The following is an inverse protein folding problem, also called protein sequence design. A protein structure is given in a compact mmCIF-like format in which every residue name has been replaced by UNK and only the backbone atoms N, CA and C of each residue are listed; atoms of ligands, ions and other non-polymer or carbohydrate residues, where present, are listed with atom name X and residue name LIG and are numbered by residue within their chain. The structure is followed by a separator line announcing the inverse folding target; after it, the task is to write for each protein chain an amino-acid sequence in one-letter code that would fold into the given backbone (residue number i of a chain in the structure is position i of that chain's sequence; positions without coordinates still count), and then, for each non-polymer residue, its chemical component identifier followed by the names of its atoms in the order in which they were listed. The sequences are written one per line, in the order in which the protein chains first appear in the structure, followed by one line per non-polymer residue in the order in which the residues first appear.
data_IF_517424797855
#
_entry.id   IF_517424797855
#
_cell.length_a   1.000
_cell.length_b   1.000
_cell.length_c   1.000
_cell.angle_alpha   90.00
_cell.angle_beta   90.00
_cell.angle_gamma   90.00
#
_symmetry.space_group_name_H-M   'P 1'
#
loop_
_entity.id
_entity.type
_entity.pdbx_description
1 polymer ?
#
# COMPACT_ATOMS: atom_id res chain seq x y z
N UNK A 1 -3.27 -75.06 15.73
CA UNK A 1 -3.31 -75.75 14.64
C UNK A 1 -2.86 -75.05 13.38
N UNK A 2 -2.57 -74.79 12.48
CA UNK A 2 -1.06 -75.39 12.20
C UNK A 2 -0.27 -74.61 12.26
N UNK A 3 1.29 -74.89 12.39
CA UNK A 3 2.69 -73.84 12.40
C UNK A 3 3.38 -74.23 11.04
N UNK A 4 3.53 -73.18 10.52
CA UNK A 4 4.95 -72.56 9.61
C UNK A 4 5.46 -73.21 8.56
N UNK A 5 5.68 -72.86 7.23
CA UNK A 5 7.21 -73.04 6.38
C UNK A 5 7.33 -71.33 6.37
N UNK A 6 9.02 -71.11 6.32
CA UNK A 6 9.64 -70.11 6.33
C UNK A 6 10.32 -69.16 5.34
N UNK A 7 10.58 -68.00 5.57
CA UNK A 7 11.59 -67.30 4.91
C UNK A 7 11.85 -67.11 3.84
N UNK A 8 11.52 -66.08 3.04
CA UNK A 8 12.23 -65.79 1.59
C UNK A 8 12.87 -64.17 1.79
N UNK A 9 14.23 -63.96 1.65
CA UNK A 9 14.80 -62.55 2.44
C UNK A 9 14.91 -61.38 1.00
N UNK A 10 14.79 -60.33 1.76
CA UNK A 10 14.03 -59.41 1.08
C UNK A 10 16.05 -58.61 0.37
N UNK A 11 15.51 -57.85 -0.56
CA UNK A 11 16.75 -57.70 -1.47
C UNK A 11 18.25 -56.65 -0.56
N UNK A 12 19.21 -56.82 -1.03
CA UNK A 12 20.46 -56.33 -1.21
C UNK A 12 20.05 -54.77 -1.48
N UNK A 13 20.45 -53.84 -0.18
CA UNK A 13 20.31 -52.46 -0.45
C UNK A 13 22.11 -52.30 -1.28
N UNK A 14 21.87 -51.29 -2.44
CA UNK A 14 22.61 -50.90 -3.25
C UNK A 14 23.36 -49.64 -2.90
N UNK A 15 24.59 -49.39 -2.49
CA UNK A 15 24.99 -47.99 -1.90
C UNK A 15 25.23 -47.33 -3.01
N UNK A 16 24.78 -45.59 -2.65
CA UNK A 16 24.91 -45.20 -3.90
C UNK A 16 26.68 -44.70 -3.68
N UNK A 17 26.90 -43.87 -4.64
CA UNK A 17 28.68 -44.12 -5.02
C UNK A 17 28.62 -43.14 -4.37
N UNK A 18 30.46 -42.39 -3.69
CA UNK A 18 30.56 -41.80 -3.05
C UNK A 18 30.88 -40.33 -3.69
N UNK A 19 30.12 -39.41 -3.13
CA UNK A 19 29.96 -37.91 -3.24
C UNK A 19 31.13 -37.38 -2.88
N UNK A 20 32.22 -36.91 -3.64
CA UNK A 20 33.81 -36.22 -3.46
C UNK A 20 33.26 -34.92 -2.79
N UNK A 21 33.56 -35.33 -1.07
CA UNK A 21 34.14 -33.67 -0.31
C UNK A 21 34.61 -33.09 -1.27
N UNK A 22 34.38 -32.00 -1.23
CA UNK A 22 35.16 -30.91 -1.69
C UNK A 22 34.96 -30.43 -0.67
N UNK A 23 36.15 -30.27 0.66
CA UNK A 23 36.81 -29.33 1.33
C UNK A 23 36.71 -28.30 0.98
N UNK A 24 35.53 -27.43 0.99
CA UNK A 24 35.61 -26.20 1.05
C UNK A 24 35.71 -25.60 2.55
N UNK A 25 36.98 -25.12 3.19
CA UNK A 25 37.74 -24.48 4.32
C UNK A 25 37.31 -23.15 3.81
N UNK A 26 35.87 -22.35 4.68
CA UNK A 26 35.33 -20.80 4.31
C UNK A 26 35.49 -20.85 5.71
N UNK A 27 36.59 -19.83 5.73
CA UNK A 27 36.36 -18.94 7.20
C UNK A 27 35.90 -17.64 6.28
N UNK A 28 34.87 -17.11 6.41
CA UNK A 28 34.18 -15.88 6.12
C UNK A 28 34.12 -14.57 6.00
N UNK A 29 35.01 -14.34 6.87
CA UNK A 29 35.46 -13.06 7.00
C UNK A 29 37.11 -13.36 7.57
N UNK A 30 37.90 -12.01 6.76
CA UNK A 30 39.12 -12.11 7.24
C UNK A 30 39.41 -11.76 8.53
N UNK A 31 40.58 -12.13 9.04
CA UNK A 31 40.82 -11.80 10.33
C UNK A 31 41.86 -10.32 10.02
N UNK A 32 40.99 -9.24 11.34
CA UNK A 32 41.53 -8.02 11.38
C UNK A 32 42.17 -7.23 10.33
N UNK A 33 41.22 -6.36 9.83
CA UNK A 33 42.04 -4.82 9.15
C UNK A 33 42.06 -4.53 7.88
N UNK A 34 40.66 -4.71 7.35
CA UNK A 34 40.55 -4.41 5.96
C UNK A 34 39.42 -3.74 5.56
N UNK A 35 39.42 -2.38 5.22
CA UNK A 35 38.17 -1.63 4.85
C UNK A 35 36.87 -2.20 4.62
N UNK A 36 35.49 -1.88 5.07
CA UNK A 36 34.86 -2.39 4.34
C UNK A 36 33.82 -1.69 3.23
N UNK A 37 33.63 -2.55 2.27
CA UNK A 37 33.17 -2.57 1.47
C UNK A 37 31.64 -3.17 1.41
N UNK A 38 30.75 -2.60 1.84
CA UNK A 38 29.26 -3.04 2.75
C UNK A 38 28.24 -3.37 1.81
N UNK A 39 28.41 -2.89 0.69
CA UNK A 39 27.32 -2.48 -0.42
C UNK A 39 26.67 -3.72 -0.91
N UNK A 40 27.74 -4.96 -0.58
CA UNK A 40 26.96 -6.53 -1.59
C UNK A 40 26.23 -7.54 -1.01
N UNK A 41 26.77 -7.27 0.91
CA UNK A 41 25.44 -7.98 1.17
C UNK A 41 24.71 -8.10 1.45
N UNK A 42 23.84 -7.29 1.91
CA UNK A 42 22.41 -6.57 2.36
C UNK A 42 21.86 -6.98 0.49
N UNK A 43 22.76 -6.44 -0.96
CA UNK A 43 21.82 -6.58 -2.04
C UNK A 43 21.73 -8.11 -2.44
N UNK A 44 22.78 -9.20 -2.11
CA UNK A 44 22.92 -10.57 -2.05
C UNK A 44 21.56 -10.91 -1.59
N UNK A 45 20.99 -10.85 -0.25
CA UNK A 45 20.03 -11.21 0.25
C UNK A 45 18.26 -10.80 -0.04
N UNK A 46 18.55 -9.41 -0.66
CA UNK A 46 17.26 -8.68 -0.99
C UNK A 46 16.96 -9.36 -2.80
N UNK A 47 18.22 -9.62 -3.66
CA UNK A 47 17.96 -10.37 -4.82
C UNK A 47 17.43 -11.85 -4.58
N UNK A 48 17.95 -12.64 -3.54
CA UNK A 48 17.20 -13.89 -3.79
C UNK A 48 16.09 -13.71 -3.10
N UNK A 49 15.76 -12.96 -2.44
CA UNK A 49 14.09 -13.02 -1.61
C UNK A 49 13.63 -12.07 -3.00
N UNK A 50 14.09 -11.56 -3.94
CA UNK A 50 13.18 -11.07 -5.59
C UNK A 50 13.19 -11.97 -6.15
N UNK A 51 13.70 -13.07 -6.37
CA UNK A 51 13.35 -14.03 -7.32
C UNK A 51 12.91 -15.53 -6.56
N UNK A 52 11.95 -15.18 -5.88
CA UNK A 52 11.18 -15.98 -5.26
C UNK A 52 9.62 -15.47 -5.56
N UNK A 53 9.28 -14.56 -5.61
CA UNK A 53 7.96 -14.22 -6.04
C UNK A 53 7.65 -13.52 -7.81
N UNK A 54 8.22 -14.99 -8.64
CA UNK A 54 7.77 -14.87 -9.88
C UNK A 54 6.37 -14.85 -10.09
N UNK A 55 5.94 -13.74 -10.60
CA UNK A 55 4.43 -13.39 -11.67
C UNK A 55 4.31 -14.37 -12.35
N UNK A 56 3.18 -15.22 -12.36
CA UNK A 56 2.85 -16.38 -13.42
C UNK A 56 2.44 -15.09 -14.91
N UNK A 57 3.55 -15.06 -15.75
CA UNK A 57 3.14 -14.99 -17.14
C UNK A 57 2.14 -15.31 -18.06
N UNK A 58 0.94 -14.35 -18.20
CA UNK A 58 0.32 -14.79 -19.27
C UNK A 58 -0.17 -13.71 -20.53
N UNK A 59 0.19 -13.86 -21.57
CA UNK A 59 0.36 -12.90 -22.73
C UNK A 59 -0.25 -12.24 -22.86
N UNK A 60 0.36 -11.25 -23.31
CA UNK A 60 -0.36 -10.23 -23.93
C UNK A 60 0.69 -9.33 -25.22
N UNK A 61 -0.50 -9.66 -26.55
CA UNK A 61 0.42 -9.23 -27.46
C UNK A 61 0.81 -7.45 -27.66
N UNK A 62 2.06 -7.50 -28.20
CA UNK A 62 2.57 -6.27 -28.25
C UNK A 62 1.40 -5.58 -29.40
N UNK A 63 0.98 -4.12 -29.38
CA UNK A 63 0.68 -3.33 -30.46
C UNK A 63 1.30 -2.02 -30.00
N UNK A 64 2.34 -1.74 -30.72
CA UNK A 64 2.91 -0.21 -30.88
C UNK A 64 2.48 0.83 -30.80
N UNK A 65 2.05 1.40 -30.12
CA UNK A 65 1.46 2.87 -30.33
C UNK A 65 2.59 3.71 -30.16
N UNK A 66 2.86 4.72 -31.73
CA UNK A 66 3.98 5.61 -31.68
C UNK A 66 2.93 6.68 -31.11
N UNK A 67 3.99 7.38 -29.73
CA UNK A 67 3.73 8.64 -30.17
C UNK A 67 4.30 10.36 -30.63
N UNK A 68 3.43 10.40 -31.17
CA UNK A 68 3.52 11.74 -31.63
C UNK A 68 2.98 12.75 -30.78
N UNK A 69 4.15 13.55 -30.26
CA UNK A 69 3.87 14.92 -29.38
C UNK A 69 2.60 15.92 -30.14
N UNK A 70 1.60 15.73 -29.52
CA UNK A 70 0.62 16.87 -30.12
C UNK A 70 0.73 18.53 -29.09
N UNK A 71 0.83 19.32 -30.15
CA UNK A 71 1.07 20.87 -29.30
C UNK A 71 -0.43 21.41 -29.13
N UNK A 72 -0.48 22.24 -28.14
CA UNK A 72 -1.46 23.13 -27.60
C UNK A 72 -2.58 23.32 -28.39
N UNK A 73 -3.58 23.17 -27.85
CA UNK A 73 -4.81 23.87 -27.76
C UNK A 73 -5.97 23.36 -27.15
N UNK A 74 -6.33 25.15 -26.29
CA UNK A 74 -7.16 25.60 -25.84
C UNK A 74 -7.96 25.07 -24.48
N UNK A 75 -8.40 25.57 -23.56
CA UNK A 75 -9.09 25.38 -22.69
C UNK A 75 -10.52 25.59 -23.10
N UNK A 76 -11.19 24.53 -22.99
CA UNK A 76 -12.86 24.44 -23.68
C UNK A 76 -13.47 25.13 -22.03
N UNK A 77 -13.94 26.18 -21.89
CA UNK A 77 -14.52 26.10 -20.30
C UNK A 77 -15.78 25.61 -21.20
N UNK A 78 -16.24 24.84 -20.75
CA UNK A 78 -17.30 24.05 -21.02
C UNK A 78 -18.67 25.23 -20.14
N UNK A 79 -19.04 25.68 -20.77
CA UNK A 79 -20.50 26.47 -20.07
C UNK A 79 -21.39 25.45 -20.33
N UNK A 80 -22.22 25.12 -19.28
CA UNK A 80 -23.64 24.48 -18.44
C UNK A 80 -23.24 22.99 -19.28
N UNK A 81 -23.38 22.50 -18.40
CA UNK A 81 -23.55 20.41 -18.28
C UNK A 81 -25.02 20.59 -18.37
N UNK A 82 -25.82 21.59 -18.06
CA UNK A 82 -26.90 21.01 -18.23
C UNK A 82 -27.77 21.40 -19.55
N UNK A 83 -27.32 22.04 -20.60
CA UNK A 83 -27.69 21.61 -21.82
C UNK A 83 -27.03 20.76 -22.44
N UNK A 84 -26.29 19.71 -21.92
CA UNK A 84 -25.81 18.31 -22.05
C UNK A 84 -26.17 17.79 -21.93
N UNK A 85 -26.81 17.21 -20.61
CA UNK A 85 -28.02 16.50 -20.52
C UNK A 85 -29.24 16.70 -20.97
N UNK A 86 -29.53 17.71 -21.58
CA UNK A 86 -31.02 17.97 -21.96
C UNK A 86 -30.52 17.50 -23.89
N UNK A 87 -29.55 17.70 -24.09
CA UNK A 87 -29.33 17.32 -25.31
C UNK A 87 -29.18 15.79 -25.72
N UNK A 88 -28.72 15.14 -24.37
CA UNK A 88 -28.31 13.61 -24.65
C UNK A 88 -29.59 13.30 -24.12
N UNK A 89 -30.92 13.87 -23.51
CA UNK A 89 -32.33 13.27 -23.59
C UNK A 89 -32.93 13.55 -24.66
N UNK A 90 -33.14 14.55 -25.36
CA UNK A 90 -33.51 14.87 -27.00
C UNK A 90 -32.81 14.27 -27.56
N UNK A 91 -31.46 13.79 -27.87
CA UNK A 91 -31.35 13.09 -29.00
C UNK A 91 -31.24 11.58 -29.35
N UNK A 92 -32.49 11.23 -30.54
CA UNK A 92 -32.28 10.70 -30.98
C UNK A 92 -30.97 9.28 -31.32
N UNK A 93 -30.20 9.01 -30.33
CA UNK A 93 -29.26 7.89 -29.89
C UNK A 93 -29.73 6.37 -30.46
N UNK A 94 -29.12 5.32 -30.95
CA UNK A 94 -29.06 4.34 -30.90
C UNK A 94 -29.46 3.35 -29.93
N UNK A 95 -30.33 2.56 -29.26
CA UNK A 95 -30.41 1.85 -27.77
C UNK A 95 -29.38 0.74 -27.71
N UNK A 96 -28.37 1.31 -27.56
CA UNK A 96 -27.00 -0.03 -27.15
C UNK A 96 -27.00 0.66 -25.56
N UNK A 97 -26.23 -0.05 -24.86
CA UNK A 97 -26.05 -0.17 -23.61
C UNK A 97 -24.80 0.80 -22.86
N UNK A 98 -24.12 1.21 -23.76
CA UNK A 98 -23.40 2.42 -23.52
C UNK A 98 -24.18 4.01 -23.89
N UNK A 99 -24.64 4.19 -24.66
CA UNK A 99 -25.88 5.24 -24.44
C UNK A 99 -26.43 5.18 -23.80
N UNK A 100 -27.46 4.23 -22.99
CA UNK A 100 -28.36 4.56 -21.83
C UNK A 100 -27.41 4.58 -20.65
N UNK A 101 -26.24 4.07 -20.68
CA UNK A 101 -25.35 4.40 -19.43
C UNK A 101 -25.02 5.69 -19.87
N UNK A 102 -24.77 6.48 -20.15
CA UNK A 102 -24.12 8.00 -20.58
C UNK A 102 -25.88 9.03 -20.59
N UNK A 103 -26.90 8.30 -20.98
CA UNK A 103 -27.96 8.53 -20.81
C UNK A 103 -28.05 8.63 -19.56
N UNK A 104 -27.92 8.06 -18.31
CA UNK A 104 -28.29 7.69 -17.16
C UNK A 104 -27.71 8.52 -16.22
N UNK A 105 -26.22 8.83 -16.83
CA UNK A 105 -25.27 9.12 -15.75
C UNK A 105 -25.17 10.45 -16.12
N UNK A 106 -25.28 11.47 -17.61
CA UNK A 106 -26.06 12.48 -17.14
C UNK A 106 -27.03 13.08 -16.94
N UNK A 107 -28.03 11.82 -16.65
CA UNK A 107 -29.22 12.52 -15.53
C UNK A 107 -29.04 12.27 -14.13
N UNK A 108 -27.69 12.18 -13.98
CA UNK A 108 -27.49 11.92 -11.94
C UNK A 108 -27.37 13.19 -11.20
N UNK A 109 -27.77 13.81 -10.60
CA UNK A 109 -27.56 15.12 -9.94
C UNK A 109 -26.32 14.90 -9.18
N UNK A 110 -25.63 13.77 -8.67
CA UNK A 110 -24.73 13.67 -8.05
C UNK A 110 -23.32 13.35 -8.93
N UNK A 111 -23.24 13.12 -10.07
CA UNK A 111 -22.34 12.59 -10.78
C UNK A 111 -21.03 13.36 -10.70
N UNK A 112 -20.92 14.88 -10.53
CA UNK A 112 -20.04 15.29 -10.04
C UNK A 112 -19.20 15.18 -9.18
N UNK A 113 -20.23 14.70 -7.92
CA UNK A 113 -19.66 14.69 -6.39
C UNK A 113 -19.17 12.98 -6.35
N UNK A 114 -19.56 11.71 -7.02
CA UNK A 114 -19.11 10.82 -7.39
C UNK A 114 -17.74 10.69 -7.81
N UNK A 115 -17.59 11.70 -9.01
CA UNK A 115 -16.34 11.35 -9.53
C UNK A 115 -15.64 11.94 -8.73
N UNK A 116 -16.14 13.06 -7.73
CA UNK A 116 -14.67 13.68 -6.99
C UNK A 116 -14.65 13.18 -5.81
N UNK A 117 -15.71 12.28 -5.20
CA UNK A 117 -15.43 11.13 -4.24
C UNK A 117 -14.28 10.17 -5.19
N UNK A 118 -14.57 9.05 -5.99
CA UNK A 118 -14.16 8.47 -6.79
C UNK A 118 -12.47 8.73 -6.76
N UNK A 119 -11.73 10.01 -7.54
CA UNK A 119 -10.61 10.76 -7.64
C UNK A 119 -10.04 11.05 -5.66
N UNK A 120 -11.06 11.08 -4.99
CA UNK A 120 -10.52 11.36 -3.43
C UNK A 120 -9.40 10.00 -3.27
N UNK A 121 -10.41 9.02 -3.22
CA UNK A 121 -10.09 7.79 -3.05
C UNK A 121 -8.91 7.10 -4.00
N UNK A 122 -8.65 7.53 -5.02
CA UNK A 122 -7.87 7.32 -5.98
C UNK A 122 -6.61 7.77 -5.60
N UNK A 123 -6.70 9.14 -5.43
CA UNK A 123 -5.56 10.02 -5.00
C UNK A 123 -4.90 9.65 -3.26
N UNK A 124 -5.26 8.72 -2.54
CA UNK A 124 -5.17 7.91 -1.77
C UNK A 124 -4.69 6.84 -2.13
N UNK A 125 -4.84 6.07 -2.96
CA UNK A 125 -3.95 4.82 -3.13
C UNK A 125 -3.07 4.83 -4.49
N UNK A 126 -2.25 5.87 -5.09
CA UNK A 126 -1.66 6.33 -6.16
C UNK A 126 -0.26 6.41 -5.31
N UNK A 127 -0.37 6.88 -4.25
CA UNK A 127 1.28 6.60 -3.36
C UNK A 127 1.65 5.47 -3.29
N UNK A 128 0.79 4.51 -3.00
CA UNK A 128 0.68 2.95 -2.87
C UNK A 128 1.34 2.96 -3.89
N UNK A 129 0.48 2.73 -5.16
CA UNK A 129 0.83 2.32 -6.53
C UNK A 129 1.97 2.17 -6.95
N UNK A 130 2.33 3.91 -7.21
CA UNK A 130 3.13 4.17 -7.54
C UNK A 130 4.65 3.82 -6.81
N UNK A 131 4.68 3.24 -5.37
CA UNK A 131 5.89 3.31 -4.95
C UNK A 131 6.33 1.33 -5.34
N UNK A 132 4.72 0.58 -5.30
CA UNK A 132 5.10 -0.82 -6.07
C UNK A 132 5.23 -1.01 -7.44
N UNK A 133 5.62 0.02 -8.24
CA UNK A 133 5.59 0.41 -9.91
C UNK A 133 7.25 0.51 -10.46
N UNK A 134 8.06 -0.13 -9.43
CA UNK A 134 9.25 0.28 -9.60
C UNK A 134 10.21 -1.33 -10.03
N UNK A 135 11.39 -1.23 -10.75
CA UNK A 135 12.11 -2.57 -10.51
C UNK A 135 12.85 -2.65 -9.36
N UNK A 136 13.17 -2.14 -8.29
CA UNK A 136 13.74 -1.93 -6.90
C UNK A 136 12.26 -2.91 -5.99
N UNK A 137 13.78 -3.57 -5.62
CA UNK A 137 13.02 -4.72 -4.30
C UNK A 137 12.02 -3.95 -3.18
N UNK A 138 10.86 -3.73 -3.45
CA UNK A 138 10.08 -3.08 -2.54
C UNK A 138 9.53 -3.58 -1.64
N UNK A 139 9.16 -5.05 -1.43
CA UNK A 139 8.87 -5.94 -0.57
C UNK A 139 9.37 -5.76 0.56
N UNK A 140 10.38 -5.36 1.33
CA UNK A 140 10.48 -4.81 2.89
C UNK A 140 9.49 -3.54 3.05
N UNK A 141 9.11 -2.87 2.09
CA UNK A 141 7.90 -2.14 2.29
C UNK A 141 6.64 -2.20 2.68
N UNK A 142 6.76 -3.33 2.00
CA UNK A 142 4.89 -3.40 1.44
C UNK A 142 3.79 -3.95 2.88
N UNK A 143 4.54 -4.45 4.16
CA UNK A 143 4.08 -4.55 5.47
C UNK A 143 3.24 -3.30 5.29
N UNK A 144 4.46 -2.14 5.64
CA UNK A 144 3.75 -0.98 6.46
C UNK A 144 3.04 -0.13 5.29
N UNK A 145 3.20 -0.16 4.01
CA UNK A 145 2.36 0.44 3.00
C UNK A 145 1.31 -0.03 3.24
N UNK A 146 0.91 -1.34 3.29
CA UNK A 146 -0.57 -1.76 2.93
C UNK A 146 -1.53 -1.45 4.17
N UNK A 147 -0.52 -1.37 5.36
CA UNK A 147 -1.05 -0.91 6.75
C UNK A 147 -1.43 0.32 6.73
N UNK A 148 -0.80 1.12 6.29
CA UNK A 148 -0.57 2.42 6.21
C UNK A 148 -2.13 2.69 5.08
N UNK A 149 -2.26 2.55 3.73
CA UNK A 149 -3.21 2.44 3.12
C UNK A 149 -4.24 2.03 4.25
N UNK A 150 -4.59 0.99 4.32
CA UNK A 150 -5.71 0.16 5.15
C UNK A 150 -6.30 1.76 5.89
N UNK A 151 -5.33 1.57 6.44
CA UNK A 151 -5.83 3.02 8.14
C UNK A 151 -6.32 4.45 7.24
N UNK A 152 -5.69 4.93 6.29
CA UNK A 152 -5.86 5.91 5.71
C UNK A 152 -7.74 6.26 5.07
N UNK A 153 -8.30 4.34 4.55
CA UNK A 153 -9.35 4.35 4.42
C UNK A 153 -10.30 4.09 5.26
N UNK A 154 -9.78 3.01 6.19
CA UNK A 154 -10.82 3.21 7.57
C UNK A 154 -10.81 4.54 8.19
N UNK A 155 -10.17 5.35 8.50
CA UNK A 155 -10.17 6.58 9.21
C UNK A 155 -11.46 7.67 8.60
N UNK A 156 -11.82 6.94 7.35
CA UNK A 156 -12.74 7.87 6.23
C UNK A 156 -13.89 7.13 7.31
N UNK A 157 -14.63 5.95 7.80
CA UNK A 157 -15.92 5.79 8.06
C UNK A 157 -15.98 4.49 8.86
N UNK A 158 -15.04 4.31 10.21
CA UNK A 158 -14.40 3.90 11.30
C UNK A 158 -14.42 4.49 12.43
N UNK A 159 -14.95 3.89 13.40
CA UNK A 159 -15.14 4.97 14.73
C UNK A 159 -13.51 4.58 15.46
N UNK A 160 -13.39 6.06 15.55
CA UNK A 160 -11.58 6.49 16.16
C UNK A 160 -11.18 5.25 17.30
N UNK A 161 -12.01 5.25 17.86
CA UNK A 161 -11.88 3.80 18.96
C UNK A 161 -11.27 2.41 18.52
N UNK A 162 -11.51 2.07 17.58
CA UNK A 162 -11.38 0.84 16.90
C UNK A 162 -9.67 0.82 16.52
N UNK A 163 -9.60 2.31 15.71
CA UNK A 163 -7.87 2.53 15.25
C UNK A 163 -7.11 2.63 15.86
N UNK A 164 -7.20 2.33 16.83
CA UNK A 164 -5.79 2.22 18.12
C UNK A 164 -4.86 0.87 17.69
N UNK A 165 -5.46 0.01 16.94
CA UNK A 165 -4.66 -0.87 16.56
C UNK A 165 -3.82 -1.42 15.26
N UNK A 166 -2.49 -1.70 15.28
CA UNK A 166 -2.01 -1.85 14.19
C UNK A 166 -1.31 -3.43 13.60
N UNK A 167 -0.61 -3.30 11.98
CA UNK A 167 -0.47 -4.59 11.77
C UNK A 167 -1.87 -5.94 11.24
N UNK A 168 -1.55 -6.68 11.77
CA UNK A 168 -2.63 -7.78 11.42
C UNK A 168 -4.00 -7.41 11.99
N UNK A 169 -3.83 -6.65 13.38
CA UNK A 169 -5.11 -6.62 13.90
C UNK A 169 -6.46 -5.41 13.30
N UNK A 170 -5.65 -4.84 12.64
CA UNK A 170 -6.43 -3.82 11.43
C UNK A 170 -7.67 -4.75 10.40
N UNK A 171 -7.26 -5.86 10.26
CA UNK A 171 -8.09 -7.21 9.53
C UNK A 171 -9.13 -7.64 10.44
N UNK A 172 -9.06 -7.07 11.75
CA UNK A 172 -9.95 -8.03 12.26
C UNK A 172 -10.95 -6.99 12.48
N UNK A 173 -11.36 -5.78 12.15
CA UNK A 173 -12.23 -4.79 12.75
C UNK A 173 -13.24 -5.20 11.20
N UNK A 174 -14.46 -5.32 11.23
CA UNK A 174 -15.63 -5.96 10.57
C UNK A 174 -16.36 -4.47 10.30
N UNK A 175 -16.10 -4.29 9.07
CA UNK A 175 -16.65 -2.85 8.43
C UNK A 175 -17.91 -3.26 8.11
N UNK A 176 -18.49 -4.44 7.81
CA UNK A 176 -19.84 -4.67 7.95
C UNK A 176 -20.82 -4.17 9.01
N UNK A 177 -20.03 -4.33 10.13
CA UNK A 177 -21.48 -3.75 11.59
C UNK A 177 -21.29 -2.66 11.71
N UNK A 178 -22.42 -1.93 11.33
CA UNK A 178 -22.73 -0.88 11.58
C UNK A 178 -22.53 0.13 12.79
N UNK A 179 -21.94 -1.09 13.99
CA UNK A 179 -21.36 -0.64 14.91
C UNK A 179 -19.96 0.24 15.39
N UNK A 180 -19.45 -0.44 14.19
CA UNK A 180 -17.95 -0.19 14.15
C UNK A 180 -17.42 1.43 13.21
N UNK A 181 -18.89 1.40 12.64
CA UNK A 181 -19.11 2.49 11.90
C UNK A 181 -18.91 3.99 12.46
N UNK A 182 -18.66 4.91 11.92
CA UNK A 182 -19.42 6.46 12.33
C UNK A 182 -20.60 6.70 11.53
N UNK A 183 -21.19 6.96 12.18
CA UNK A 183 -22.42 7.63 11.47
C UNK A 183 -21.99 8.53 10.24
N UNK A 184 -23.72 8.11 8.80
CA UNK A 184 -23.15 8.29 7.45
C UNK A 184 -23.00 9.79 7.20
N UNK A 185 -23.73 10.95 8.24
CA UNK A 185 -23.47 12.35 8.17
C UNK A 185 -22.08 13.31 8.36
N UNK A 186 -21.27 11.79 9.27
CA UNK A 186 -20.01 12.40 9.74
C UNK A 186 -19.15 11.36 8.75
N UNK A 187 -19.10 10.99 7.99
CA UNK A 187 -18.25 10.26 6.85
C UNK A 187 -17.40 11.52 6.50
N UNK A 188 -16.30 10.96 6.06
CA UNK A 188 -14.96 11.87 5.52
C UNK A 188 -15.12 11.24 4.01
N UNK A 189 -15.81 12.70 3.20
CA UNK A 189 -16.32 11.94 1.58
C UNK A 189 -15.43 12.74 0.65
N UNK A 190 -14.17 13.51 2.14
CA UNK A 190 -13.15 14.62 0.95
C UNK A 190 -13.94 15.92 0.95
N UNK A 191 -13.19 16.97 0.76
CA UNK A 191 -13.17 18.33 0.60
C UNK A 191 -13.97 18.85 -0.85
N UNK A 192 -13.25 18.31 -2.09
CA UNK A 192 -14.01 18.37 -3.15
C UNK A 192 -15.44 17.99 -3.41
N UNK A 193 -16.30 17.15 -2.60
CA UNK A 193 -17.21 16.34 -2.68
C UNK A 193 -17.85 17.08 -2.12
N UNK A 194 -17.82 17.38 -0.46
CA UNK A 194 -18.26 18.32 0.23
C UNK A 194 -18.95 19.78 0.25
N UNK A 195 -18.22 19.82 -0.85
CA UNK A 195 -18.12 21.58 -1.58
C UNK A 195 -19.49 21.41 -2.75
N UNK A 196 -18.79 20.06 -3.39
CA UNK A 196 -20.28 20.22 -5.00
C UNK A 196 -21.31 19.46 -4.27
N UNK A 197 -21.18 18.75 -3.53
CA UNK A 197 -22.40 18.88 -2.30
C UNK A 197 -23.24 19.66 -1.91
N UNK A 198 -22.87 20.60 -1.47
CA UNK A 198 -22.90 22.06 -1.10
C UNK A 198 -24.11 23.14 -2.39
N UNK A 199 -23.18 22.72 -3.78
CA UNK A 199 -23.79 23.01 -4.86
C UNK A 199 -25.25 22.65 -5.38
N UNK A 200 -25.14 21.49 -5.36
CA UNK A 200 -26.25 20.43 -5.83
C UNK A 200 -27.69 20.93 -5.48
N UNK A 201 -27.90 22.13 -4.12
CA UNK A 201 -28.75 22.17 -3.28
C UNK A 201 -30.17 22.78 -3.83
N UNK A 202 -30.56 22.89 -5.19
CA UNK A 202 -31.78 23.78 -5.75
C UNK A 202 -32.47 22.82 -6.43
N UNK A 203 -32.47 21.30 -6.97
CA UNK A 203 -33.49 20.10 -7.01
C UNK A 203 -32.96 19.21 -6.46
N UNK A 204 -32.12 19.14 -4.99
CA UNK A 204 -31.95 17.74 -4.66
C UNK A 204 -32.51 17.88 -3.24
N UNK A 205 -33.85 16.59 -2.81
CA UNK A 205 -33.63 16.60 -1.12
C UNK A 205 -32.96 16.32 -0.42
N UNK A 206 -32.89 17.06 1.21
CA UNK A 206 -32.00 16.39 1.87
C UNK A 206 -31.80 15.02 2.31
N UNK A 207 -33.28 14.19 1.59
CA UNK A 207 -32.94 12.55 1.77
C UNK A 207 -31.82 11.96 0.73
N UNK A 208 -32.09 12.46 -0.70
CA UNK A 208 -31.33 11.97 -1.74
C UNK A 208 -29.80 12.35 -1.31
N UNK A 209 -29.32 14.00 -0.65
CA UNK A 209 -28.08 13.95 -0.35
C UNK A 209 -27.51 12.72 0.73
N UNK A 210 -28.39 12.09 1.79
CA UNK A 210 -28.24 11.30 2.31
C UNK A 210 -27.86 9.84 2.21
N UNK A 211 -28.66 9.36 1.27
CA UNK A 211 -28.50 8.16 0.33
C UNK A 211 -27.15 8.08 -0.54
N UNK A 212 -26.77 9.32 -0.66
CA UNK A 212 -25.18 9.66 -1.82
C UNK A 212 -24.28 9.27 -0.86
N UNK A 213 -24.40 10.15 0.88
CA UNK A 213 -23.29 9.86 1.89
C UNK A 213 -23.41 8.11 1.71
N UNK A 214 -24.08 7.72 2.17
CA UNK A 214 -24.71 6.07 2.22
C UNK A 214 -24.22 5.42 1.47
N UNK A 215 -24.10 5.64 0.15
CA UNK A 215 -23.47 5.26 -1.21
C UNK A 215 -22.06 5.36 -1.04
N UNK A 216 -21.23 6.39 -0.26
CA UNK A 216 -20.41 6.54 -0.48
C UNK A 216 -19.61 6.03 0.98
N UNK A 217 -20.26 5.54 1.83
CA UNK A 217 -19.71 4.69 3.14
C UNK A 217 -19.71 3.31 2.22
N UNK A 218 -20.63 2.70 1.59
CA UNK A 218 -21.36 1.62 1.13
C UNK A 218 -19.67 1.10 -0.04
N UNK A 219 -19.17 1.91 -0.46
CA UNK A 219 -17.91 1.88 -1.36
C UNK A 219 -16.88 1.78 -0.55
N UNK A 220 -16.35 2.41 0.22
CA UNK A 220 -15.56 2.80 1.48
C UNK A 220 -15.34 1.12 1.77
N UNK A 221 -16.76 0.47 2.59
CA UNK A 221 -16.35 -0.49 3.15
C UNK A 221 -16.46 -1.70 2.43
N UNK A 222 -16.61 -1.81 1.26
CA UNK A 222 -16.42 -2.54 -0.40
C UNK A 222 -15.28 -2.56 0.02
N UNK A 223 -14.91 -1.30 -0.57
CA UNK A 223 -13.22 -1.34 -0.83
C UNK A 223 -12.71 -1.93 0.13
N UNK A 224 -12.46 -1.41 1.67
CA UNK A 224 -11.99 -2.14 3.01
C UNK A 224 -11.67 -3.81 2.84
N UNK A 225 -13.23 -3.87 2.64
CA UNK A 225 -13.02 -5.72 3.04
C UNK A 225 -12.46 -6.50 2.15
N UNK A 226 -12.02 -5.73 0.79
CA UNK A 226 -11.99 -6.32 -0.31
C UNK A 226 -9.79 -6.24 0.21
N UNK A 227 -9.81 -4.88 0.31
CA UNK A 227 -8.44 -5.28 1.02
C UNK A 227 -8.04 -5.90 2.13
N UNK A 228 -8.94 -6.11 3.05
CA UNK A 228 -8.59 -6.83 4.58
C UNK A 228 -8.86 -8.26 3.51
N UNK A 229 -9.79 -8.90 2.62
CA UNK A 229 -9.55 -9.85 2.19
C UNK A 229 -8.49 -10.84 1.59
N UNK A 230 -7.76 -10.24 0.82
CA UNK A 230 -6.47 -10.55 0.52
C UNK A 230 -5.32 -9.36 0.26
N UNK A 231 -5.45 -8.92 1.97
CA UNK A 231 -4.41 -8.45 2.18
C UNK A 231 -2.98 -9.28 2.71
N UNK A 232 -1.46 -8.82 1.87
CA UNK A 232 -0.19 -9.31 2.89
C UNK A 232 -0.39 -9.25 4.18
N UNK A 233 -0.76 -8.16 4.80
CA UNK A 233 -0.84 -8.25 6.08
C UNK A 233 -0.97 -9.94 6.79
N UNK A 234 -1.94 -10.53 6.44
CA UNK A 234 -1.64 -11.83 7.26
C UNK A 234 -1.08 -12.91 6.77
N UNK A 235 -0.17 -12.56 6.07
CA UNK A 235 0.98 -13.49 5.79
C UNK A 235 2.64 -13.22 6.35
N UNK A 236 2.89 -14.48 7.21
CA UNK A 236 3.82 -13.51 8.19
C UNK A 236 5.33 -13.62 7.19
N UNK A 237 5.41 -14.27 5.78
CA UNK A 237 6.76 -13.90 5.54
C UNK A 237 6.90 -12.34 5.02
N UNK A 238 5.87 -11.84 4.42
CA UNK A 238 5.55 -10.32 4.32
C UNK A 238 5.80 -9.43 5.74
N UNK A 239 5.34 -10.12 6.81
CA UNK A 239 6.03 -9.77 8.00
C UNK A 239 6.93 -9.87 8.62
N UNK A 240 7.82 -10.77 8.32
CA UNK A 240 9.23 -11.03 8.32
C UNK A 240 10.24 -9.89 7.78
N UNK A 241 10.06 -10.42 6.21
CA UNK A 241 10.40 -9.13 4.78
C UNK A 241 10.51 -7.69 5.50
N UNK A 242 9.47 -7.06 6.37
CA UNK A 242 9.45 -5.67 7.07
C UNK A 242 10.50 -5.85 8.26
N UNK A 243 11.48 -7.06 8.77
CA UNK A 243 12.61 -6.71 9.74
C UNK A 243 13.41 -5.65 8.68
N UNK A 244 13.61 -5.99 7.15
CA UNK A 244 14.69 -5.30 6.36
C UNK A 244 14.33 -3.65 5.90
N UNK A 245 12.85 -3.00 6.58
CA UNK A 245 12.88 -1.98 6.40
C UNK A 245 13.40 -1.18 7.57
N UNK A 246 14.66 -0.26 7.01
CA UNK A 246 15.26 0.37 7.78
C UNK A 246 14.94 1.22 8.69
N UNK A 247 13.64 1.65 8.09
CA UNK A 247 12.80 2.88 9.52
C UNK A 247 12.45 1.74 10.68
N UNK A 248 12.08 0.62 10.68
CA UNK A 248 11.34 -0.73 11.44
C UNK A 248 13.09 -0.52 12.31
N UNK A 249 13.94 -1.29 11.28
CA UNK A 249 15.47 -1.37 12.21
C UNK A 249 15.88 -0.31 13.10
N UNK A 250 15.57 1.09 12.73
CA UNK A 250 16.02 2.36 13.32
C UNK A 250 15.05 2.56 14.49
N UNK A 251 14.15 2.80 14.22
CA UNK A 251 13.32 3.13 15.26
C UNK A 251 12.62 2.04 16.43
N UNK A 252 12.70 0.31 16.13
CA UNK A 252 12.23 -0.48 16.54
C UNK A 252 13.08 -1.97 16.78
N UNK A 253 13.72 -1.85 17.09
CA UNK A 253 15.25 -2.90 17.18
C UNK A 253 14.54 -4.32 17.10
N UNK A 254 14.00 -4.14 18.20
CA UNK A 254 13.40 -5.47 18.71
C UNK A 254 12.22 -5.97 18.13
N UNK A 255 11.69 -5.34 17.98
CA UNK A 255 10.55 -5.49 16.89
C UNK A 255 10.89 -6.19 15.39
N UNK A 256 12.15 -5.24 14.90
CA UNK A 256 12.83 -5.97 13.86
C UNK A 256 13.37 -7.24 13.82
N UNK A 257 14.35 -7.48 15.04
CA UNK A 257 14.97 -8.84 15.43
C UNK A 257 13.38 -9.89 15.48
N UNK A 258 12.56 -9.53 16.09
CA UNK A 258 11.01 -10.57 16.28
C UNK A 258 10.33 -10.87 14.86
N UNK A 259 10.53 -9.86 13.60
CA UNK A 259 10.08 -10.46 12.60
C UNK A 259 11.26 -10.73 11.64
N UNK A 260 12.60 -10.40 11.92
CA UNK A 260 13.78 -11.40 10.98
C UNK A 260 13.85 -12.66 11.45
N UNK A 261 13.45 -13.02 13.18
CA UNK A 261 12.75 -14.27 12.89
C UNK A 261 12.05 -15.14 12.55
N UNK A 262 10.90 -14.52 12.30
CA UNK A 262 9.91 -15.55 11.41
C UNK A 262 10.08 -15.38 9.92
N UNK A 263 10.73 -14.10 9.46
CA UNK A 263 11.42 -14.58 7.65
C UNK A 263 12.22 -15.85 7.95
N UNK A 264 13.35 -16.13 8.63
CA UNK A 264 13.93 -17.04 8.80
C UNK A 264 13.37 -18.77 9.15
N UNK A 265 12.17 -18.63 9.84
CA UNK A 265 11.51 -19.63 9.59
C UNK A 265 10.67 -19.90 8.21
N UNK A 266 10.05 -18.93 8.29
CA UNK A 266 9.63 -19.04 6.38
C UNK A 266 10.38 -19.53 5.19
N UNK A 267 11.64 -18.90 5.17
CA UNK A 267 12.69 -19.50 4.56
C UNK A 267 12.82 -20.73 4.85
N UNK A 268 13.54 -21.14 5.89
CA UNK A 268 13.84 -22.42 6.13
C UNK A 268 12.43 -23.72 6.10
N UNK A 269 10.83 -23.09 6.21
CA UNK A 269 9.59 -24.22 5.67
C UNK A 269 10.17 -24.47 4.69
N UNK A 270 10.49 -23.06 3.82
CA UNK A 270 10.47 -23.73 2.00
C UNK A 270 11.44 -23.84 1.49
N UNK A 271 12.77 -25.05 2.41
CA UNK A 271 14.03 -24.89 1.61
C UNK A 271 14.84 -24.15 1.17
N UNK A 272 15.04 -23.00 1.76
CA UNK A 272 15.29 -21.95 0.53
C UNK A 272 16.56 -21.66 1.38
N UNK A 273 17.01 -21.99 3.33
CA UNK A 273 18.03 -22.39 4.16
C UNK A 273 18.12 -23.10 4.57
N UNK A 274 18.87 -23.37 5.19
CA UNK A 274 18.68 -24.83 6.51
C UNK A 274 18.87 -23.88 8.18
N UNK A 275 19.03 -24.95 8.96
CA UNK A 275 18.73 -24.59 10.49
C UNK A 275 20.53 -23.63 10.98
N UNK A 276 21.44 -24.90 10.44
CA UNK A 276 22.79 -23.68 10.78
C UNK A 276 23.05 -21.87 10.12
N UNK A 277 22.06 -22.15 8.69
CA UNK A 277 23.01 -20.65 8.25
C UNK A 277 21.25 -19.54 9.00
N UNK A 278 19.96 -20.00 9.76
CA UNK A 278 19.29 -19.25 9.93
C UNK A 278 19.91 -18.96 11.34
N UNK A 279 20.85 -19.78 12.13
CA UNK A 279 21.16 -19.44 13.53
C UNK A 279 22.32 -18.36 13.90
N UNK A 280 22.96 -19.09 12.20
CA UNK A 280 23.78 -17.88 12.27
C UNK A 280 23.53 -16.77 11.67
N UNK A 281 22.46 -16.25 10.73
CA UNK A 281 21.81 -15.12 9.89
C UNK A 281 21.16 -14.25 11.29
N UNK A 282 20.75 -15.08 12.21
CA UNK A 282 20.14 -14.36 13.65
C UNK A 282 20.99 -13.87 14.65
N UNK A 283 22.19 -14.24 14.61
CA UNK A 283 23.23 -13.84 15.08
C UNK A 283 23.33 -12.59 14.83
N UNK A 284 24.06 -12.67 13.71
CA UNK A 284 24.97 -11.23 12.51
C UNK A 284 23.23 -10.39 12.62
N UNK A 285 22.36 -10.61 12.43
CA UNK A 285 21.14 -9.80 12.27
C UNK A 285 21.11 -9.08 13.86
N UNK A 286 21.02 -9.63 14.89
CA UNK A 286 21.26 -9.12 16.25
C UNK A 286 22.39 -8.65 16.33
N UNK A 287 23.41 -8.45 15.76
CA UNK A 287 24.59 -7.70 15.95
C UNK A 287 24.37 -6.31 15.29
N UNK A 288 23.94 -6.56 13.97
CA UNK A 288 23.38 -5.22 13.47
C UNK A 288 22.44 -4.73 13.81
N UNK A 289 21.65 -4.41 14.11
CA UNK A 289 19.82 -4.17 14.67
C UNK A 289 21.29 -3.22 16.40
N UNK A 290 22.02 -3.78 16.89
CA UNK A 290 22.45 -3.43 17.83
C UNK A 290 24.10 -1.86 17.87
N UNK A 291 24.09 -1.73 16.21
CA UNK A 291 24.88 -0.41 15.97
C UNK A 291 24.44 0.44 16.37
N UNK A 292 25.15 1.60 16.55
CA UNK A 292 24.75 2.80 16.55
C UNK A 292 24.11 4.01 16.07
N UNK A 293 23.16 4.72 16.05
CA UNK A 293 21.67 5.17 14.76
C UNK A 293 22.87 5.81 14.05
N UNK A 294 23.98 6.16 13.88
CA UNK A 294 25.00 7.16 12.98
C UNK A 294 25.39 6.01 12.11
N UNK A 295 25.61 4.74 12.78
CA UNK A 295 26.32 3.72 11.69
C UNK A 295 24.97 3.46 11.30
N UNK A 296 23.96 2.97 11.17
CA UNK A 296 22.93 2.72 10.57
C UNK A 296 22.48 3.76 9.54
N UNK A 297 22.69 5.04 9.67
CA UNK A 297 22.19 6.09 9.31
C UNK A 297 22.80 6.04 8.00
N UNK A 298 24.09 5.96 7.97
CA UNK A 298 25.12 6.11 6.71
C UNK A 298 25.09 4.73 6.07
N UNK A 299 24.75 3.31 6.50
CA UNK A 299 24.55 2.57 5.53
C UNK A 299 22.95 2.67 5.60
N UNK A 300 22.17 3.24 5.52
CA UNK A 300 20.98 3.53 5.27
C UNK A 300 20.91 4.57 4.35
N UNK A 301 21.79 5.71 4.53
CA UNK A 301 22.02 6.68 3.20
C UNK A 301 21.66 6.03 1.77
N UNK A 302 21.85 5.04 1.03
CA UNK A 302 21.47 4.84 -0.12
C UNK A 302 20.05 4.38 -0.42
N UNK A 303 19.17 4.02 0.46
CA UNK A 303 17.92 3.73 0.94
C UNK A 303 16.93 5.39 1.21
N UNK A 304 17.39 6.28 1.29
CA UNK A 304 16.51 7.30 1.00
C UNK A 304 16.08 7.71 0.04
N UNK A 305 15.28 6.98 -0.08
CA UNK A 305 14.27 6.94 -2.17
C UNK A 305 13.42 7.66 -1.52
N UNK A 306 13.26 9.21 -0.78
CA UNK A 306 12.24 9.82 -0.13
C UNK A 306 13.48 11.81 -0.38
N UNK A 307 14.05 11.24 -0.71
CA UNK A 307 14.94 12.71 -1.36
C UNK A 307 15.00 13.51 -2.75
N UNK A 308 14.74 12.57 -3.83
CA UNK A 308 14.71 13.06 -5.02
C UNK A 308 12.87 12.88 -5.23
N UNK A 309 12.35 14.09 -5.22
CA UNK A 309 11.02 14.42 -5.75
C UNK A 309 9.96 14.02 -5.43
N UNK A 310 9.49 13.36 -4.11
CA UNK A 310 8.45 13.18 -3.46
C UNK A 310 8.01 14.69 -2.04
N UNK A 311 8.61 14.75 -1.74
CA UNK A 311 8.71 15.77 -0.40
C UNK A 311 8.17 17.02 -0.79
N UNK A 312 8.87 17.63 -2.05
CA UNK A 312 8.04 19.27 -2.43
C UNK A 312 6.62 19.23 -2.92
N UNK A 313 5.81 18.03 -2.85
CA UNK A 313 4.34 17.97 -2.94
C UNK A 313 3.24 17.91 -1.67
N UNK A 314 4.33 17.27 -0.39
CA UNK A 314 3.45 17.42 0.69
C UNK A 314 3.20 18.89 1.07
N UNK A 315 2.02 19.99 0.10
CA UNK A 315 1.74 20.49 0.97
C UNK A 315 2.54 21.68 1.61
N UNK A 316 3.04 22.24 0.84
CA UNK A 316 4.25 23.49 1.70
C UNK A 316 3.68 23.98 2.75
N UNK A 317 3.56 23.72 3.94
CA UNK A 317 3.07 23.84 5.24
C UNK A 317 3.23 25.33 5.79
N UNK A 318 4.57 25.62 5.53
CA UNK A 318 5.03 26.97 5.25
C UNK A 318 3.79 27.90 4.53
N UNK A 319 3.31 27.23 3.34
CA UNK A 319 2.18 28.48 2.59
C UNK A 319 1.19 28.28 3.49
N UNK A 320 0.65 26.98 4.04
CA UNK A 320 -0.78 26.83 5.11
C UNK A 320 -0.69 27.91 6.26
N UNK A 321 0.51 27.60 6.74
CA UNK A 321 0.73 28.45 8.11
C UNK A 321 0.81 29.87 7.92
N UNK A 322 1.32 30.28 6.54
CA UNK A 322 1.26 31.51 5.81
C UNK A 322 -0.19 32.40 5.91
N UNK A 323 -1.09 31.07 5.00
CA UNK A 323 -2.41 31.40 4.70
C UNK A 323 -3.06 31.52 6.26
N UNK A 324 -2.62 31.14 6.68
CA UNK A 324 -3.88 31.01 8.30
C UNK A 324 -2.98 31.73 9.23
N UNK A 325 -1.95 32.71 8.84
CA UNK A 325 -1.36 33.94 9.83
C UNK A 325 -1.90 34.74 8.91
N UNK A 326 -2.68 34.49 7.38
CA UNK A 326 -3.12 36.23 6.91
C UNK A 326 -4.61 35.97 7.15
N UNK A 327 -5.20 34.91 7.33
CA UNK A 327 -6.73 34.81 7.58
C UNK A 327 -6.87 35.47 9.03
N UNK A 328 -5.61 34.96 10.61
CA UNK A 328 -5.99 35.50 11.74
C UNK A 328 -5.89 36.72 11.78
N UNK A 329 -4.98 37.43 11.20
CA UNK A 329 -4.62 39.29 10.91
C UNK A 329 -5.92 39.43 10.61
N UNK A 330 -6.21 39.08 9.48
CA UNK A 330 -7.70 39.91 8.64
C UNK A 330 -8.80 39.66 9.46
N UNK A 331 -8.84 38.94 10.76
CA UNK A 331 -9.89 38.72 10.88
C UNK A 331 -10.07 39.80 12.77
N UNK A 332 -8.72 39.73 12.65
CA UNK A 332 -8.23 40.88 14.05
C UNK A 332 -8.33 42.04 13.59
N UNK A 333 -8.04 42.56 12.25
CA UNK A 333 -8.89 43.30 11.60
C UNK A 333 -10.37 44.10 11.75
N UNK A 334 -10.95 43.26 11.29
CA UNK A 334 -12.00 43.11 11.25
C UNK A 334 -13.07 43.08 12.29
N UNK A 335 -12.25 42.40 13.54
CA UNK A 335 -13.27 42.74 15.19
C UNK A 335 -12.57 43.94 15.66
N UNK A 336 -11.06 44.86 15.40
CA UNK A 336 -10.92 46.25 15.84
C UNK A 336 -12.13 47.02 15.30
N UNK A 337 -12.68 46.92 13.73
CA UNK A 337 -12.76 47.85 13.12
C UNK A 337 -14.82 47.62 13.36
N UNK A 338 -14.96 46.69 13.80
CA UNK A 338 -16.56 46.52 14.44
C UNK A 338 -16.42 46.95 16.01
N UNK A 339 -15.35 47.10 17.07
CA UNK A 339 -15.43 47.69 17.90
C UNK A 339 -15.13 49.09 17.93
N UNK A 340 -14.98 49.96 16.62
CA UNK A 340 -14.99 51.28 17.21
C UNK A 340 -16.29 51.69 16.20
#
# INVERSE_FOLDING_TARGET
MHLVDPAKPPATYEKPPPVHQTEIRTSIFPSSAVKLNTTSALANYATKAAEIVKPQKEAVAKSEISVVPRKNHNTFVIKDDITKAKFLKEAKLPKTKPVETLKRAACDPFLKCKLAFCKTIADECQPFLQRFQTSKPMTPYLFEAVEKLLRYLMNRCVKPDLMKCTGPKLLSIDTKKSENLILSKNIDIGFATKRLLGETAITVTERQKLEFIHECRSMLTTMIAKLQEKSPLKQKAVRGLSSLDPCVIQHSPQLAQKRFSFLLEELNHANIINDVLAENAKKEYLHFCNLKKSELQEIFRPCDQFSDEASTKIVDVTNLRAAMKRTKNQWSRVRKNASS
#
